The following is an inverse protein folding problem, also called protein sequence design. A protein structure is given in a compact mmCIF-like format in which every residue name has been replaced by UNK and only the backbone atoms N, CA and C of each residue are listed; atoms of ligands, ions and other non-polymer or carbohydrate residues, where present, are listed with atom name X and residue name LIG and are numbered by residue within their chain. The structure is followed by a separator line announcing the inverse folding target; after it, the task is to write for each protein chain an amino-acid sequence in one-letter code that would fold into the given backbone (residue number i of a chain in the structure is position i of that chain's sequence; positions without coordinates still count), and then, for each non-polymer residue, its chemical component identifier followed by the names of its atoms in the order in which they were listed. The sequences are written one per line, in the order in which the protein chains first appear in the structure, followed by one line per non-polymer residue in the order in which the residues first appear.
data_IF_080029399892
#
_entry.id   IF_080029399892
#
_cell.length_a   1.000
_cell.length_b   1.000
_cell.length_c   1.000
_cell.angle_alpha   90.00
_cell.angle_beta   90.00
_cell.angle_gamma   90.00
#
_symmetry.space_group_name_H-M   'P 1'
#
loop_
_entity.id
_entity.type
_entity.pdbx_description
1 polymer ?
#
# COMPACT_ATOMS: atom_id res chain seq x y z
N UNK A 1 -2.34 1.89 5.90
CA UNK A 1 -1.30 0.40 5.49
C UNK A 1 -1.88 0.25 4.37
N UNK A 2 -3.07 0.08 4.18
CA UNK A 2 -4.11 -0.78 3.03
C UNK A 2 -3.75 -0.59 1.76
N UNK A 3 -3.64 0.90 1.36
CA UNK A 3 -3.17 1.75 0.20
C UNK A 3 -1.85 1.49 -0.15
N UNK A 4 -0.96 1.57 1.40
CA UNK A 4 0.61 1.50 1.08
C UNK A 4 0.59 -0.14 0.69
N UNK A 5 0.17 -0.84 0.75
CA UNK A 5 0.32 -2.86 0.59
C UNK A 5 -0.62 -3.01 -0.82
N UNK A 6 -1.31 -2.02 -1.22
CA UNK A 6 -1.96 -2.05 -2.39
C UNK A 6 -0.71 -1.70 -3.37
N UNK A 7 -0.01 -0.37 -3.03
CA UNK A 7 0.91 0.35 -4.30
C UNK A 7 1.68 -0.54 -4.27
N UNK A 8 2.12 -1.65 -3.36
CA UNK A 8 3.07 -2.35 -3.44
C UNK A 8 3.19 -3.96 -4.09
N UNK A 9 2.00 -3.84 -4.35
CA UNK A 9 1.19 -5.00 -5.43
C UNK A 9 0.73 -6.25 -4.25
N UNK A 10 0.87 -6.22 -2.97
CA UNK A 10 0.82 -7.64 -2.51
C UNK A 10 -0.66 -7.19 -2.02
N UNK A 11 -1.20 -6.35 -2.53
CA UNK A 11 -3.11 -6.71 -2.37
C UNK A 11 -4.20 -5.99 -3.97
N UNK A 12 -5.10 -7.17 -4.32
CA UNK A 12 -5.78 -6.16 -5.06
C UNK A 12 -6.17 -4.97 -5.49
N UNK A 13 -5.91 -4.62 -7.10
CA UNK A 13 -6.64 -3.59 -6.88
C UNK A 13 -7.92 -3.17 -6.49
N UNK A 14 -8.16 -1.72 -5.83
CA UNK A 14 -9.49 -1.27 -5.23
C UNK A 14 -9.59 -1.47 -3.77
N UNK A 15 -8.44 -3.31 -3.27
CA UNK A 15 -8.88 -3.66 -1.91
C UNK A 15 -8.52 -2.38 -0.67
N UNK A 16 -7.58 -1.53 -1.02
CA UNK A 16 -7.61 -0.57 -0.36
C UNK A 16 -8.49 0.50 0.39
N UNK A 17 -10.18 0.34 -0.78
CA UNK A 17 -10.60 1.47 -0.86
C UNK A 17 -11.98 0.82 -0.60
N UNK A 18 -12.18 -0.07 -1.27
CA UNK A 18 -13.38 -1.05 -0.78
C UNK A 18 -14.32 -0.56 0.65
N UNK A 19 -15.10 -0.18 0.72
CA UNK A 19 -15.97 0.01 2.19
C UNK A 19 -16.05 -1.40 2.81
N UNK A 20 -16.12 -1.49 3.72
CA UNK A 20 -16.29 -3.34 4.60
C UNK A 20 -17.20 -3.82 4.33
N UNK A 21 -18.56 -3.14 3.94
CA UNK A 21 -19.96 -4.03 3.65
C UNK A 21 -19.76 -3.64 1.84
N UNK A 22 -19.11 -3.56 1.04
CA UNK A 22 -19.53 -2.68 0.16
C UNK A 22 -19.63 -4.68 -0.94
N UNK A 23 -20.61 -4.49 -2.24
CA UNK A 23 -20.36 -6.05 -2.37
C UNK A 23 -19.10 -6.28 -3.49
N UNK A 24 -18.20 -5.02 -3.72
CA UNK A 24 -16.84 -5.06 -4.18
C UNK A 24 -15.97 -5.97 -3.38
N UNK A 25 -15.54 -5.35 -2.12
CA UNK A 25 -15.22 -6.48 -0.97
C UNK A 25 -15.68 -7.94 -0.60
N UNK A 26 -16.85 -7.90 -1.08
CA UNK A 26 -17.09 -9.37 -1.19
C UNK A 26 -16.44 -9.79 -2.17
N UNK A 27 -16.37 -9.49 -3.60
CA UNK A 27 -16.11 -10.09 -5.02
C UNK A 27 -15.14 -10.28 -5.11
N UNK A 28 -14.33 -8.83 -4.10
CA UNK A 28 -12.56 -8.97 -4.43
C UNK A 28 -11.88 -10.26 -3.54
N UNK A 29 -13.12 -11.13 -2.22
CA UNK A 29 -12.55 -12.07 -1.87
C UNK A 29 -12.31 -13.29 -2.74
N UNK A 30 -13.34 -13.25 -3.46
CA UNK A 30 -13.55 -14.26 -4.71
C UNK A 30 -12.10 -14.12 -5.48
N UNK A 31 -12.17 -13.27 -5.90
CA UNK A 31 -10.82 -12.98 -7.09
C UNK A 31 -9.82 -13.14 -6.35
N UNK A 32 -9.66 -13.24 -4.71
CA UNK A 32 -8.24 -13.43 -4.27
C UNK A 32 -7.66 -14.67 -4.63
N UNK A 33 -8.87 -15.40 -4.40
CA UNK A 33 -8.87 -17.56 -4.55
C UNK A 33 -8.09 -17.21 -6.03
N UNK A 34 -8.67 -17.03 -7.01
CA UNK A 34 -8.02 -16.54 -8.86
C UNK A 34 -6.39 -16.51 -8.29
N UNK A 35 -6.46 -14.95 -7.91
CA UNK A 35 -4.94 -14.72 -7.91
C UNK A 35 -3.98 -15.37 -6.65
N UNK A 36 -4.53 -15.98 -5.93
CA UNK A 36 -3.28 -16.89 -5.31
C UNK A 36 -3.36 -18.52 -6.27
N UNK A 37 -4.33 -18.43 -7.05
CA UNK A 37 -3.72 -19.73 -7.87
C UNK A 37 -2.36 -19.44 -9.00
N UNK A 38 -3.12 -18.17 -9.65
CA UNK A 38 -2.08 -17.47 -10.42
C UNK A 38 -0.57 -17.37 -9.50
N UNK A 39 -0.50 -17.09 -8.34
CA UNK A 39 0.94 -16.60 -8.03
C UNK A 39 1.38 -18.00 -7.34
N UNK A 40 0.65 -19.34 -7.63
CA UNK A 40 0.89 -20.35 -6.53
C UNK A 40 1.80 -21.08 -8.15
N UNK A 41 0.81 -20.73 -9.36
CA UNK A 41 1.06 -21.59 -10.52
C UNK A 41 2.50 -21.09 -11.02
N UNK A 42 2.62 -19.69 -10.97
CA UNK A 42 3.88 -19.01 -11.44
C UNK A 42 5.44 -19.23 -10.31
N UNK A 43 4.84 -19.34 -8.84
CA UNK A 43 5.76 -19.64 -8.15
C UNK A 43 5.99 -18.23 -7.61
N UNK A 44 5.09 -17.34 -8.18
CA UNK A 44 5.63 -15.96 -7.44
C UNK A 44 5.19 -16.59 -5.47
N UNK A 45 6.54 -15.37 -4.93
CA UNK A 45 6.75 -15.29 -3.01
C UNK A 45 6.41 -13.81 -3.10
N UNK A 46 6.35 -13.46 -1.95
CA UNK A 46 6.03 -12.54 -1.43
C UNK A 46 7.27 -11.40 -1.41
N UNK A 47 8.91 -11.78 -1.69
CA UNK A 47 9.58 -11.13 -2.00
C UNK A 47 9.84 -11.12 -3.29
N UNK A 48 9.78 -11.82 -3.97
CA UNK A 48 9.49 -11.04 -5.60
C UNK A 48 8.51 -9.90 -5.82
N UNK A 49 7.71 -9.69 -5.18
CA UNK A 49 6.84 -8.43 -4.82
C UNK A 49 7.30 -7.04 -4.27
N UNK A 50 7.76 -7.58 -2.73
CA UNK A 50 8.56 -6.60 -2.21
C UNK A 50 9.99 -6.46 -2.67
N UNK A 51 9.93 -5.18 -3.99
CA UNK A 51 11.26 -5.05 -4.00
C UNK A 51 11.40 -3.70 -3.67
N UNK A 52 12.81 -3.02 -4.03
CA UNK A 52 13.12 -1.52 -3.63
C UNK A 52 11.55 -0.51 -3.91
N UNK A 53 11.24 -0.71 -5.48
CA UNK A 53 11.02 -0.02 -6.37
C UNK A 53 8.98 -0.41 -5.70
N UNK A 54 9.16 -1.03 -5.16
CA UNK A 54 7.67 -1.58 -4.22
C UNK A 54 7.12 -0.60 -3.06
N UNK A 55 8.37 -0.55 -2.44
CA UNK A 55 8.36 0.25 -1.20
C UNK A 55 8.91 2.05 -1.58
N UNK A 56 9.62 2.56 -2.61
CA UNK A 56 9.18 3.75 -3.57
C UNK A 56 7.65 3.69 -3.42
N UNK A 57 7.20 3.27 -4.23
CA UNK A 57 5.60 3.73 -4.39
C UNK A 57 4.86 3.11 -3.19
N UNK A 58 5.16 2.51 -2.61
CA UNK A 58 4.53 2.88 -0.85
C UNK A 58 4.79 4.25 -0.42
N UNK A 59 5.94 4.14 -0.33
CA UNK A 59 6.32 5.53 0.23
C UNK A 59 5.75 7.00 -0.75
N UNK A 60 5.96 6.98 -1.97
CA UNK A 60 5.43 7.97 -2.53
C UNK A 60 3.55 8.40 -2.02
N UNK A 61 2.71 7.38 -2.25
CA UNK A 61 1.51 6.63 -2.18
C UNK A 61 1.07 7.35 -0.82
N UNK A 62 2.00 6.96 0.24
CA UNK A 62 1.64 7.76 1.84
C UNK A 62 1.93 9.37 1.62
N UNK A 63 3.04 9.84 1.25
CA UNK A 63 3.10 10.71 1.20
C UNK A 63 1.97 11.48 0.40
N UNK A 64 1.61 11.39 -0.90
CA UNK A 64 0.39 11.85 -1.38
C UNK A 64 -0.87 12.08 -0.32
N UNK A 65 -1.19 10.75 0.52
CA UNK A 65 -2.66 10.76 1.33
C UNK A 65 -1.96 11.28 2.96
N UNK A 66 -1.22 11.61 3.28
CA UNK A 66 -0.53 12.39 4.41
C UNK A 66 -0.79 10.98 5.19
N UNK A 67 -0.22 10.26 5.20
CA UNK A 67 -0.91 8.83 5.88
C UNK A 67 0.34 8.89 7.11
N UNK A 68 -0.60 8.03 8.00
CA UNK A 68 -0.07 7.79 9.15
C UNK A 68 1.90 7.20 9.52
N UNK A 69 2.43 8.48 10.26
CA UNK A 69 4.14 7.96 10.89
C UNK A 69 4.11 6.56 11.29
N UNK A 70 3.03 5.95 12.03
CA UNK A 70 3.26 4.23 11.92
C UNK A 70 3.47 3.99 10.46
N UNK A 71 3.00 4.40 9.53
CA UNK A 71 3.49 4.00 8.43
C UNK A 71 5.35 3.38 7.88
N UNK A 72 5.98 4.72 8.42
CA UNK A 72 7.76 4.37 8.89
C UNK A 72 8.40 3.06 9.25
N UNK A 73 7.71 3.23 10.23
CA UNK A 73 8.41 1.99 11.30
C UNK A 73 7.56 0.44 10.55
N UNK A 74 6.38 0.42 9.88
CA UNK A 74 6.16 -0.87 8.70
C UNK A 74 6.77 -0.68 7.99
N UNK A 75 7.33 0.15 7.05
CA UNK A 75 7.99 0.09 6.20
C UNK A 75 9.54 -0.42 6.27
N UNK A 76 9.83 -0.19 7.49
CA UNK A 76 11.37 -0.42 7.65
C UNK A 76 11.71 -2.08 7.91
N UNK A 77 10.28 -2.63 9.16
CA UNK A 77 10.42 -3.33 9.42
C UNK A 77 9.76 -4.52 8.13
N UNK A 78 9.07 -4.62 7.46
CA UNK A 78 9.00 -5.41 6.01
C UNK A 78 10.00 -5.19 5.10
N UNK A 79 10.45 -3.66 4.74
CA UNK A 79 11.67 -4.45 3.95
C UNK A 79 13.16 -4.55 4.69
N UNK A 80 13.46 -4.58 6.24
CA UNK A 80 14.23 -5.49 6.64
C UNK A 80 13.95 -7.31 6.47
N UNK A 81 12.44 -7.61 6.73
CA UNK A 81 11.89 -9.15 6.55
C UNK A 81 12.48 -9.46 4.97
N UNK A 82 11.94 -8.44 4.11
CA UNK A 82 12.58 -8.70 2.50
C UNK A 82 13.67 -8.60 1.77
N UNK A 83 14.65 -8.50 3.04
CA UNK A 83 16.06 -8.20 2.90
C UNK A 83 16.22 -7.02 1.59
N UNK A 84 15.78 -6.05 1.49
CA UNK A 84 15.67 -4.72 0.73
C UNK A 84 16.23 -3.65 1.87
N UNK A 85 17.07 -3.03 1.18
CA UNK A 85 17.65 -1.90 1.82
C UNK A 85 16.78 -0.84 1.55
N UNK A 86 16.43 -0.45 2.77
CA UNK A 86 14.89 1.02 3.29
C UNK A 86 15.75 1.47 4.66
N UNK A 87 15.89 2.48 4.30
CA UNK A 87 16.50 3.45 5.74
C UNK A 87 15.12 4.81 5.80
N UNK A 88 15.39 4.82 7.37
CA UNK A 88 14.60 6.36 7.55
C UNK A 88 15.25 7.29 6.24
N UNK A 89 16.33 7.74 6.45
CA UNK A 89 16.58 9.25 5.24
C UNK A 89 16.04 8.58 3.65
N UNK A 90 15.65 7.18 3.03
CA UNK A 90 14.97 7.28 2.01
C UNK A 90 13.05 7.61 2.48
N UNK A 91 12.95 7.95 3.60
CA UNK A 91 11.33 8.59 4.18
C UNK A 91 11.50 9.61 4.25
N UNK A 92 12.73 10.57 4.29
CA UNK A 92 13.30 11.55 4.42
C UNK A 92 13.09 12.47 3.25
N UNK A 93 13.85 11.76 1.77
CA UNK A 93 13.89 11.93 0.57
C UNK A 93 12.97 12.23 -0.23
N UNK A 94 11.93 10.92 0.50
CA UNK A 94 10.53 10.97 -0.53
C UNK A 94 10.02 12.26 0.16
N UNK A 95 9.59 12.03 1.13
CA UNK A 95 8.58 13.29 1.53
C UNK A 95 8.88 14.55 1.06
N UNK A 96 10.76 15.13 1.05
CA UNK A 96 10.89 15.96 0.49
C UNK A 96 10.68 16.31 -1.12
N UNK A 97 10.58 15.07 -1.67
CA UNK A 97 10.28 15.08 -3.30
C UNK A 97 8.50 15.23 -3.34
N UNK A 98 7.78 14.45 -2.72
CA UNK A 98 6.23 14.61 -2.75
C UNK A 98 5.60 15.10 -2.28
N UNK A 99 4.32 15.89 -2.92
CA UNK A 99 3.28 16.96 -1.97
C UNK A 99 2.30 15.54 -1.54
N UNK A 100 1.94 16.18 -0.37
CA UNK A 100 0.63 16.56 0.28
C UNK A 100 -0.15 16.69 -0.79
N UNK A 101 -1.23 15.81 -1.47
CA UNK A 101 -2.19 16.11 -2.60
C UNK A 101 -3.78 16.02 -1.73
N UNK A 102 -3.94 14.57 -0.50
CA UNK A 102 -5.43 14.51 -0.63
C UNK A 102 -5.54 15.20 0.80
N UNK A 103 -7.12 15.37 0.40
CA UNK A 103 -7.38 16.27 1.77
C UNK A 103 -8.70 15.17 2.17
N UNK A 104 -7.63 14.67 2.95
CA UNK A 104 -8.32 13.09 4.00
C UNK A 104 -8.43 13.64 5.36
N UNK A 105 -8.90 13.10 6.30
CA UNK A 105 -9.09 12.96 7.60
C UNK A 105 -7.30 11.86 8.07
N UNK A 106 -7.17 12.31 9.23
CA UNK A 106 -6.95 13.43 10.01
C UNK A 106 -6.62 14.73 10.23
N UNK A 107 -5.70 14.73 8.52
CA UNK A 107 -5.38 16.11 8.06
C UNK A 107 -6.74 17.25 7.47
N UNK A 108 -7.50 16.99 6.87
CA UNK A 108 -8.19 16.88 5.36
C UNK A 108 -9.49 16.42 6.16
N UNK A 109 -10.35 16.87 5.12
CA UNK A 109 -12.09 17.17 5.44
C UNK A 109 -12.70 15.27 5.33
N UNK A 110 -12.38 14.74 3.93
CA UNK A 110 -12.63 13.66 3.49
C UNK A 110 -12.25 12.40 4.45
N UNK A 111 -13.05 11.21 4.08
CA UNK A 111 -12.59 9.92 4.34
C UNK A 111 -12.21 8.71 3.31
N UNK A 112 -11.80 7.71 3.30
CA UNK A 112 -11.46 6.82 2.40
C UNK A 112 -12.29 6.39 1.51
N UNK A 113 -13.72 6.68 2.52
CA UNK A 113 -14.97 6.35 1.32
C UNK A 113 -15.47 7.35 0.43
N UNK A 114 -15.18 8.08 0.84
CA UNK A 114 -15.12 9.28 -0.22
C UNK A 114 -14.13 9.39 -1.58
N UNK A 115 -12.90 8.59 -0.85
CA UNK A 115 -11.86 8.46 -2.00
C UNK A 115 -12.13 6.85 -3.00
N UNK A 116 -13.02 6.43 -2.53
CA UNK A 116 -14.06 5.38 -3.15
C UNK A 116 -14.84 5.55 -4.38
N UNK A 117 -15.52 6.14 -3.98
CA UNK A 117 -16.52 7.29 -4.67
C UNK A 117 -16.27 7.74 -5.95
#
# INVERSE_FOLDING_TARGET
MATAIEAMGLSLPGSSSYPALSPEKARECERAAEAIKIVMEKGLRPRDLMTRAAFENALVLTMILGGSTNGVLHFLAMANTADVPLTIDDVDRTSNRIPFLADLAPSGKYYMEDLYR
#
